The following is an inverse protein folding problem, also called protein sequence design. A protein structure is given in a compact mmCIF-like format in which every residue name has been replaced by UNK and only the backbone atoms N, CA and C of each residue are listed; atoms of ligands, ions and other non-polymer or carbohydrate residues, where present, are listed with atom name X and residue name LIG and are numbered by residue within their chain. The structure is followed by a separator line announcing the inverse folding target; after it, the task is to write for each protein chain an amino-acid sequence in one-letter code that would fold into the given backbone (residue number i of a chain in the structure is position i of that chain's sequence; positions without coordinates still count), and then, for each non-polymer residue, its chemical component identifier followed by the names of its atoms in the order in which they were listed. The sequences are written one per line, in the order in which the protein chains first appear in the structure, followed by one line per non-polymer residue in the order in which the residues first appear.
data_IF_205977690633
#
_entry.id   IF_205977690633
#
_cell.length_a   1.000
_cell.length_b   1.000
_cell.length_c   1.000
_cell.angle_alpha   90.00
_cell.angle_beta   90.00
_cell.angle_gamma   90.00
#
_symmetry.space_group_name_H-M   'P 1'
#
loop_
_entity.id
_entity.type
_entity.pdbx_description
1 polymer ?
#
# COMPACT_ATOMS: atom_id res chain seq x y z
N UNK A 1 3.82 -63.29 12.76
CA UNK A 1 3.78 -62.53 11.70
C UNK A 1 3.78 -61.19 11.65
N UNK A 2 5.66 -60.82 11.40
CA UNK A 2 6.02 -59.30 11.12
C UNK A 2 6.51 -59.16 9.43
N UNK A 3 5.27 -58.27 8.83
CA UNK A 3 5.61 -57.58 7.80
C UNK A 3 6.41 -56.15 7.95
N UNK A 4 7.73 -56.34 6.95
CA UNK A 4 8.22 -55.80 7.20
C UNK A 4 7.78 -54.51 6.18
N UNK A 5 8.36 -52.71 6.54
CA UNK A 5 7.93 -51.52 6.41
C UNK A 5 9.26 -51.58 4.68
N UNK A 6 8.81 -51.10 3.39
CA UNK A 6 9.66 -51.18 3.10
C UNK A 6 10.13 -49.42 2.96
N UNK A 7 11.99 -49.02 2.39
CA UNK A 7 12.73 -48.19 2.61
C UNK A 7 11.67 -47.23 1.86
N UNK A 8 12.42 -45.59 2.69
CA UNK A 8 11.76 -44.74 1.67
C UNK A 8 13.15 -44.31 0.94
N UNK A 9 13.15 -44.29 -0.47
CA UNK A 9 14.48 -44.11 -1.03
C UNK A 9 15.37 -42.35 -1.00
N UNK A 10 16.01 -42.21 -0.49
CA UNK A 10 16.71 -40.73 -0.61
C UNK A 10 16.25 -39.86 -1.42
N UNK A 11 15.81 -38.62 -1.44
CA UNK A 11 15.75 -37.26 -2.16
C UNK A 11 17.14 -36.89 -2.97
N UNK A 12 17.16 -36.70 -3.93
CA UNK A 12 18.37 -36.13 -4.12
C UNK A 12 18.67 -34.62 -4.05
N UNK A 13 19.54 -34.36 -3.64
CA UNK A 13 20.00 -33.22 -3.22
C UNK A 13 21.04 -33.41 -4.75
N UNK A 14 20.76 -32.08 -5.29
CA UNK A 14 21.21 -31.68 -7.09
C UNK A 14 21.58 -29.66 -6.15
N UNK A 15 22.51 -29.90 -6.11
CA UNK A 15 23.28 -28.80 -5.88
C UNK A 15 23.35 -28.19 -7.10
N UNK A 16 22.81 -27.20 -7.17
CA UNK A 16 22.83 -25.60 -8.31
C UNK A 16 22.51 -24.88 -8.35
N UNK A 17 23.11 -23.94 -7.88
CA UNK A 17 23.19 -22.36 -7.27
C UNK A 17 21.58 -22.27 -7.71
N UNK A 18 20.78 -22.36 -7.09
CA UNK A 18 19.19 -21.77 -7.60
C UNK A 18 19.37 -20.16 -7.58
N UNK A 19 18.77 -19.16 -8.06
CA UNK A 19 18.80 -17.71 -7.74
C UNK A 19 18.04 -18.03 -6.41
N UNK A 20 18.01 -17.00 -5.67
CA UNK A 20 17.18 -16.79 -4.38
C UNK A 20 15.33 -16.09 -4.83
N UNK A 21 15.05 -16.34 -6.26
CA UNK A 21 14.06 -15.57 -6.55
C UNK A 21 13.79 -17.19 -7.74
N UNK A 22 14.28 -17.92 -7.33
CA UNK A 22 13.82 -19.47 -7.89
C UNK A 22 12.25 -19.90 -7.23
N UNK A 23 12.33 -19.66 -6.18
CA UNK A 23 10.96 -19.70 -5.42
C UNK A 23 9.52 -18.56 -6.00
N UNK A 24 9.67 -17.79 -6.95
CA UNK A 24 8.64 -16.89 -6.88
C UNK A 24 8.53 -16.12 -6.54
N UNK A 25 8.17 -14.95 -6.95
CA UNK A 25 7.55 -13.48 -5.99
C UNK A 25 5.77 -14.27 -5.34
N UNK A 26 6.23 -14.52 -4.41
CA UNK A 26 4.77 -15.11 -3.43
C UNK A 26 4.02 -13.55 -3.16
N UNK A 27 4.36 -12.16 -3.99
CA UNK A 27 3.16 -11.07 -4.21
C UNK A 27 1.75 -11.00 -4.76
N UNK A 28 0.68 -11.27 -3.80
CA UNK A 28 -0.47 -11.71 -4.70
C UNK A 28 -0.47 -10.55 -5.85
N UNK A 29 -1.11 -11.07 -6.83
CA UNK A 29 -1.19 -10.60 -8.49
C UNK A 29 -2.65 -11.02 -8.38
N UNK A 30 -3.38 -10.10 -9.52
CA UNK A 30 -4.47 -10.39 -10.66
C UNK A 30 -4.78 -11.86 -11.00
N UNK A 31 -3.30 -12.43 -11.53
CA UNK A 31 -3.52 -13.47 -12.19
C UNK A 31 -3.41 -14.81 -11.64
N UNK A 32 -2.72 -14.54 -10.97
CA UNK A 32 -2.22 -15.82 -9.59
C UNK A 32 -2.90 -15.16 -8.76
N UNK A 33 -3.73 -16.22 -8.30
CA UNK A 33 -4.64 -15.80 -6.70
C UNK A 33 -3.87 -16.40 -5.67
N UNK A 34 -3.73 -15.81 -4.69
CA UNK A 34 -2.81 -16.22 -3.68
C UNK A 34 -4.01 -16.62 -2.53
N UNK A 35 -3.58 -17.61 -2.49
CA UNK A 35 -4.30 -18.70 -0.88
C UNK A 35 -4.53 -18.01 0.03
N UNK A 36 -5.76 -18.19 0.94
CA UNK A 36 -5.90 -17.57 2.22
C UNK A 36 -7.55 -18.48 2.96
N UNK A 37 -7.44 -18.24 4.18
CA UNK A 37 -8.26 -18.96 4.69
C UNK A 37 -10.04 -18.83 4.87
N UNK A 38 -10.03 -17.14 4.15
CA UNK A 38 -11.35 -16.63 4.01
C UNK A 38 -11.71 -17.27 2.59
N UNK A 39 -10.75 -17.76 1.79
CA UNK A 39 -10.49 -17.86 0.12
C UNK A 39 -9.37 -17.11 -0.72
N UNK A 40 -9.69 -17.46 -1.70
CA UNK A 40 -8.36 -16.68 -2.89
C UNK A 40 -8.10 -15.01 -2.53
N UNK A 41 -7.04 -14.64 -2.95
CA UNK A 41 -7.21 -12.91 -2.91
C UNK A 41 -6.63 -12.73 -4.25
N UNK A 42 -6.68 -11.39 -4.50
CA UNK A 42 -6.42 -10.85 -5.76
C UNK A 42 -6.01 -9.37 -5.45
N UNK A 43 -4.96 -8.92 -6.22
CA UNK A 43 -4.43 -7.55 -5.80
C UNK A 43 -4.42 -6.77 -6.91
N UNK A 44 -5.69 -5.82 -7.07
CA UNK A 44 -5.76 -5.13 -8.54
C UNK A 44 -4.51 -3.64 -8.04
N UNK A 45 -4.06 -3.65 -9.50
CA UNK A 45 -2.76 -3.12 -9.02
C UNK A 45 -3.26 -1.38 -9.73
N UNK A 46 -3.35 -0.54 -9.26
CA UNK A 46 -4.26 1.08 -9.00
C UNK A 46 -2.72 2.26 -9.65
N UNK A 47 -2.38 2.33 -10.39
CA UNK A 47 -1.12 3.51 -10.56
C UNK A 47 -1.32 4.36 -10.04
N UNK A 48 -0.83 5.26 -9.40
CA UNK A 48 -0.83 6.17 -8.43
C UNK A 48 -1.95 6.67 -7.71
N UNK A 49 -3.06 5.05 -7.18
CA UNK A 49 -4.19 5.24 -6.72
C UNK A 49 -5.12 5.54 -7.33
N UNK A 50 -4.93 6.38 -8.81
CA UNK A 50 -6.36 7.11 -9.44
C UNK A 50 -7.07 6.28 -10.45
N UNK A 51 -8.49 6.31 -9.89
CA UNK A 51 -9.33 5.83 -10.51
C UNK A 51 -10.16 6.63 -11.19
N UNK A 52 -10.68 5.84 -12.02
CA UNK A 52 -12.43 6.62 -12.94
C UNK A 52 -13.27 5.97 -11.81
N UNK A 53 -14.77 7.16 -11.52
CA UNK A 53 -15.75 6.43 -11.01
C UNK A 53 -16.48 4.91 -11.70
N UNK A 54 -16.16 4.83 -13.62
CA UNK A 54 -16.28 3.69 -13.79
C UNK A 54 -15.32 2.06 -13.42
N UNK A 55 -14.04 2.73 -13.18
CA UNK A 55 -13.31 1.69 -12.88
C UNK A 55 -13.83 1.26 -11.71
N UNK A 56 -14.11 2.15 -10.39
CA UNK A 56 -14.86 2.18 -9.24
C UNK A 56 -15.78 0.92 -9.10
N UNK A 57 -16.59 1.20 -10.28
CA UNK A 57 -17.91 0.32 -10.36
C UNK A 57 -17.53 -1.36 -10.58
N UNK A 58 -16.20 -1.11 -11.69
CA UNK A 58 -15.78 -2.65 -12.23
C UNK A 58 -15.67 -3.40 -10.99
N UNK A 59 -14.28 -2.86 -10.05
CA UNK A 59 -14.13 -3.22 -8.70
C UNK A 59 -15.42 -3.76 -8.21
N UNK A 60 -16.13 -2.91 -7.68
CA UNK A 60 -17.44 -3.60 -7.19
C UNK A 60 -18.08 -4.29 -7.67
N UNK A 61 -18.30 -4.34 -8.81
CA UNK A 61 -18.68 -5.87 -9.40
C UNK A 61 -17.69 -7.10 -9.53
N UNK A 62 -16.87 -7.11 -9.46
CA UNK A 62 -15.69 -7.99 -9.41
C UNK A 62 -15.93 -8.74 -7.87
N UNK A 63 -15.73 -7.76 -6.76
CA UNK A 63 -16.12 -7.62 -5.23
C UNK A 63 -17.20 -8.78 -5.54
N UNK A 64 -18.30 -8.56 -5.80
CA UNK A 64 -19.99 -9.05 -5.78
C UNK A 64 -19.82 -10.42 -5.77
N UNK A 65 -19.43 -10.64 -7.40
CA UNK A 65 -19.36 -11.76 -8.21
C UNK A 65 -18.24 -12.56 -7.93
N UNK A 66 -17.61 -12.09 -7.54
CA UNK A 66 -16.30 -13.53 -7.42
C UNK A 66 -15.82 -13.58 -5.80
N UNK A 67 -16.00 -12.90 -4.83
CA UNK A 67 -15.63 -12.65 -3.77
C UNK A 67 -16.59 -12.41 -2.56
N UNK A 68 -16.27 -11.44 -1.45
CA UNK A 68 -17.00 -11.54 -0.10
C UNK A 68 -18.05 -10.11 -0.38
N UNK A 69 -17.81 -9.22 -1.83
CA UNK A 69 -18.15 -8.23 -1.36
C UNK A 69 -17.77 -6.73 -1.05
N UNK A 70 -16.52 -7.11 -0.43
CA UNK A 70 -15.59 -5.99 0.12
C UNK A 70 -14.54 -5.78 -0.40
N UNK A 71 -14.47 -4.05 -0.51
CA UNK A 71 -13.11 -3.53 -1.02
C UNK A 71 -11.83 -3.59 -0.31
N UNK A 72 -11.09 -4.08 -0.15
CA UNK A 72 -9.85 -3.51 0.59
C UNK A 72 -8.34 -2.69 0.64
N UNK A 73 -8.31 -1.67 0.80
CA UNK A 73 -7.60 -0.57 0.77
C UNK A 73 -6.06 -1.14 1.21
N UNK A 74 -5.22 -0.94 0.40
CA UNK A 74 -3.89 -1.33 0.61
C UNK A 74 -2.63 -0.31 0.89
N UNK A 75 -2.00 -0.60 2.10
CA UNK A 75 -1.00 0.65 2.35
C UNK A 75 -0.12 1.22 0.47
N UNK A 76 -0.56 1.14 -0.29
CA UNK A 76 0.02 1.09 -1.76
C UNK A 76 -1.12 1.84 -2.82
N UNK A 77 -1.99 2.46 -2.15
CA UNK A 77 -2.99 3.02 -2.58
C UNK A 77 -3.79 1.71 -4.21
N UNK A 78 -3.15 0.23 -3.65
CA UNK A 78 -4.24 -0.68 -4.43
C UNK A 78 -5.64 -0.90 -3.55
N UNK A 79 -6.17 -1.72 -4.54
CA UNK A 79 -7.38 -2.18 -4.11
C UNK A 79 -7.41 -4.21 -3.94
N UNK A 80 -7.12 -4.68 -2.75
CA UNK A 80 -7.35 -6.30 -2.72
C UNK A 80 -8.75 -6.76 -2.74
N UNK A 81 -9.15 -8.09 -3.20
CA UNK A 81 -10.19 -8.54 -3.25
C UNK A 81 -10.14 -9.92 -2.81
N UNK A 82 -10.89 -10.47 -1.54
CA UNK A 82 -11.24 -11.50 -0.57
C UNK A 82 -11.98 -12.29 -0.87
N UNK A 83 -12.13 -13.53 -0.32
CA UNK A 83 -13.55 -14.10 -0.62
C UNK A 83 -13.40 -14.77 -1.92
N UNK A 84 -12.17 -15.10 -2.74
CA UNK A 84 -12.31 -15.69 -4.34
C UNK A 84 -12.41 -16.87 -4.09
N UNK A 85 -13.29 -17.56 -4.97
CA UNK A 85 -13.38 -18.80 -5.31
C UNK A 85 -12.15 -19.19 -6.11
N UNK A 86 -11.78 -20.53 -5.89
CA UNK A 86 -10.64 -20.75 -6.57
C UNK A 86 -10.46 -21.18 -8.32
N UNK A 87 -11.58 -20.86 -8.98
CA UNK A 87 -11.74 -21.35 -10.77
C UNK A 87 -12.05 -20.04 -10.95
N UNK A 88 -12.19 -18.84 -10.23
CA UNK A 88 -12.92 -17.44 -10.85
C UNK A 88 -12.24 -16.25 -11.32
N UNK A 89 -10.22 -17.00 -11.13
CA UNK A 89 -9.26 -16.28 -12.09
C UNK A 89 -9.29 -15.94 -13.33
N UNK A 90 -9.91 -16.69 -14.19
CA UNK A 90 -9.77 -16.38 -15.52
C UNK A 90 -11.07 -15.39 -15.73
N UNK A 91 -12.55 -15.26 -15.13
CA UNK A 91 -13.14 -14.44 -15.38
C UNK A 91 -13.08 -13.07 -14.58
N UNK A 92 -12.68 -13.05 -13.43
CA UNK A 92 -11.88 -12.19 -13.05
C UNK A 92 -10.96 -11.18 -13.47
N UNK A 93 -10.21 -11.46 -14.53
CA UNK A 93 -9.18 -11.22 -15.27
C UNK A 93 -9.49 -10.67 -16.48
N UNK A 94 -10.61 -11.17 -17.02
CA UNK A 94 -11.52 -10.51 -18.23
C UNK A 94 -12.18 -9.65 -17.84
N UNK A 95 -13.03 -9.18 -16.56
CA UNK A 95 -13.73 -8.43 -16.18
C UNK A 95 -12.78 -6.99 -15.97
N UNK A 96 -11.52 -7.24 -15.22
CA UNK A 96 -10.51 -6.28 -14.93
C UNK A 96 -9.68 -5.99 -16.43
N UNK A 97 -9.45 -6.51 -17.23
CA UNK A 97 -9.11 -6.77 -18.54
C UNK A 97 -9.77 -5.46 -19.27
N UNK A 98 -11.39 -5.68 -19.07
CA UNK A 98 -12.24 -5.11 -20.13
C UNK A 98 -12.58 -3.74 -19.61
N UNK A 99 -12.31 -3.10 -18.39
CA UNK A 99 -12.44 -2.74 -17.35
C UNK A 99 -10.75 -1.40 -17.38
N UNK A 100 -10.16 -1.67 -18.13
CA UNK A 100 -8.67 -1.28 -18.22
C UNK A 100 -7.84 -1.56 -16.71
N UNK A 101 -8.12 -2.42 -15.70
CA UNK A 101 -7.50 -2.47 -14.25
C UNK A 101 -6.23 -3.21 -14.77
N UNK A 102 -6.20 -4.46 -15.85
CA UNK A 102 -5.75 -5.11 -16.60
C UNK A 102 -5.25 -5.12 -17.83
N UNK A 103 -4.28 -3.87 -18.01
CA UNK A 103 -4.00 -3.31 -19.38
C UNK A 103 -2.59 -4.30 -20.11
N UNK A 104 -2.20 -4.89 -19.03
CA UNK A 104 -0.92 -6.11 -19.57
C UNK A 104 -0.58 -7.40 -18.76
N UNK A 105 -1.03 -8.04 -18.91
CA UNK A 105 -1.17 -9.70 -18.40
C UNK A 105 0.28 -9.91 -17.78
N UNK A 106 1.62 -9.00 -18.26
CA UNK A 106 2.93 -9.35 -17.53
C UNK A 106 3.52 -8.62 -16.56
N UNK A 107 2.68 -7.61 -16.96
CA UNK A 107 3.66 -5.76 -16.11
C UNK A 107 2.15 -5.91 -14.76
N UNK A 108 1.78 -7.37 -14.32
CA UNK A 108 0.57 -6.32 -13.28
C UNK A 108 1.24 -6.13 -11.95
N UNK A 109 2.22 -6.86 -11.58
CA UNK A 109 3.23 -6.86 -10.12
C UNK A 109 3.89 -5.67 -10.31
N UNK A 110 4.31 -4.89 -11.91
CA UNK A 110 5.39 -4.78 -11.45
C UNK A 110 4.64 -2.86 -11.85
N UNK A 111 3.55 -2.54 -12.08
CA UNK A 111 2.26 -1.48 -11.82
C UNK A 111 2.12 -1.06 -10.78
N UNK A 112 3.27 -0.99 -9.87
CA UNK A 112 3.09 -0.80 -8.30
C UNK A 112 3.36 0.65 -8.39
N UNK A 113 2.94 1.90 -8.52
CA UNK A 113 3.11 3.38 -8.73
C UNK A 113 2.28 3.86 -7.52
N UNK A 114 2.75 4.92 -6.54
CA UNK A 114 2.25 5.91 -6.01
C UNK A 114 2.36 6.79 -5.88
N UNK A 115 1.43 8.00 -5.55
CA UNK A 115 1.40 9.53 -6.16
C UNK A 115 1.08 10.52 -4.97
N UNK A 116 1.21 11.32 -4.60
CA UNK A 116 0.91 12.35 -3.83
C UNK A 116 -0.58 12.77 -4.17
N UNK A 117 -1.50 12.05 -3.31
CA UNK A 117 -3.01 12.34 -3.70
C UNK A 117 -3.60 13.52 -3.89
N UNK A 118 -3.20 14.38 -3.10
CA UNK A 118 -3.31 16.36 -3.63
C UNK A 118 -2.61 17.19 -4.74
N UNK A 119 -1.71 16.32 -5.26
CA UNK A 119 -0.80 16.49 -6.58
C UNK A 119 -1.98 17.67 -7.64
N UNK A 120 -1.77 18.59 -7.78
CA UNK A 120 -2.92 19.83 -9.29
C UNK A 120 -3.82 19.82 -8.56
N UNK A 121 -4.56 19.68 -7.16
CA UNK A 121 -5.66 20.43 -6.39
C UNK A 121 -5.53 21.32 -6.02
N UNK A 122 -4.14 22.14 -5.47
CA UNK A 122 -4.02 23.60 -4.71
C UNK A 122 -3.40 24.10 -5.79
N UNK A 123 -3.29 24.43 -6.87
CA UNK A 123 -2.52 25.09 -7.99
C UNK A 123 -0.82 24.69 -7.83
N UNK A 124 -0.49 23.65 -6.93
CA UNK A 124 0.74 22.71 -7.37
C UNK A 124 0.75 21.67 -8.33
N UNK A 125 1.88 21.54 -9.37
CA UNK A 125 1.84 21.30 -10.50
C UNK A 125 1.30 19.43 -10.32
N UNK A 126 0.60 18.78 -10.98
CA UNK A 126 -0.20 17.89 -11.67
C UNK A 126 1.35 16.82 -11.68
N UNK A 127 0.68 15.77 -11.50
CA UNK A 127 1.49 14.20 -11.55
C UNK A 127 1.07 13.38 -12.90
N UNK A 128 -0.09 13.86 -13.13
CA UNK A 128 -1.03 12.93 -14.54
C UNK A 128 -0.11 12.25 -15.35
N UNK A 129 0.91 13.55 -16.23
CA UNK A 129 1.71 13.15 -17.14
C UNK A 129 2.61 12.14 -16.91
N UNK A 130 3.16 13.05 -15.66
CA UNK A 130 4.35 11.39 -15.59
C UNK A 130 3.94 10.46 -15.14
N UNK A 131 2.61 9.74 -14.18
CA UNK A 131 2.05 8.62 -13.95
C UNK A 131 1.74 7.97 -15.46
N UNK A 132 1.11 8.82 -16.27
CA UNK A 132 0.75 8.33 -17.11
C UNK A 132 1.77 7.63 -18.29
N UNK A 133 3.14 7.95 -18.32
CA UNK A 133 4.25 8.06 -18.79
C UNK A 133 5.00 6.62 -18.30
N UNK A 134 5.15 7.05 -17.28
CA UNK A 134 5.82 5.68 -16.34
C UNK A 134 4.76 4.58 -16.72
N UNK A 135 3.34 4.67 -16.25
CA UNK A 135 3.00 3.77 -16.18
C UNK A 135 3.06 2.88 -17.34
N UNK A 136 3.00 3.54 -18.27
CA UNK A 136 3.04 2.85 -20.08
C UNK A 136 4.78 2.43 -20.68
N UNK A 137 5.25 2.91 -19.97
CA UNK A 137 6.92 2.29 -19.82
C UNK A 137 7.01 1.17 -19.30
N UNK A 138 6.63 1.43 -17.84
CA UNK A 138 6.63 0.16 -17.30
C UNK A 138 5.94 -1.10 -18.07
N UNK A 139 4.52 -1.13 -18.58
CA UNK A 139 4.28 -1.61 -19.27
C UNK A 139 5.16 -2.16 -20.96
N UNK A 140 5.29 -1.42 -21.29
CA UNK A 140 6.51 -1.57 -22.24
C UNK A 140 7.78 -2.01 -22.27
N UNK A 141 8.46 -1.86 -21.35
CA UNK A 141 9.56 -2.93 -20.92
C UNK A 141 9.81 -4.21 -20.38
N UNK A 142 10.06 -4.90 -21.33
CA UNK A 142 10.35 -6.44 -21.06
C UNK A 142 10.95 -6.72 -19.49
N UNK A 143 11.95 -6.38 -19.82
CA UNK A 143 12.65 -6.33 -18.14
C UNK A 143 11.76 -5.92 -17.11
N UNK A 144 10.69 -4.94 -16.92
CA UNK A 144 10.13 -4.51 -15.83
C UNK A 144 8.92 -5.64 -15.24
N UNK A 145 8.86 -6.34 -16.29
CA UNK A 145 8.24 -7.51 -16.59
C UNK A 145 8.48 -8.63 -15.20
N UNK A 146 9.70 -8.21 -14.66
CA UNK A 146 10.25 -8.86 -14.11
C UNK A 146 10.28 -8.56 -12.45
N UNK A 147 9.88 -7.22 -12.20
CA UNK A 147 9.63 -6.37 -11.20
C UNK A 147 9.02 -7.23 -10.30
N UNK A 148 9.10 -7.35 -8.54
CA UNK A 148 8.26 -8.22 -8.18
C UNK A 148 7.12 -7.17 -7.21
N UNK A 149 6.05 -7.85 -7.52
CA UNK A 149 4.70 -6.64 -6.67
C UNK A 149 5.47 -6.24 -5.50
N UNK A 150 6.76 -6.39 -4.86
CA UNK A 150 6.81 -5.52 -4.09
C UNK A 150 7.67 -4.67 -4.05
N UNK A 151 8.60 -4.37 -5.55
CA UNK A 151 8.61 -3.08 -5.83
C UNK A 151 7.86 -2.02 -6.06
N UNK A 152 8.48 -0.59 -5.76
CA UNK A 152 7.79 0.74 -5.62
C UNK A 152 8.34 1.37 -6.30
N UNK A 153 7.68 2.12 -6.91
CA UNK A 153 7.45 3.96 -7.14
C UNK A 153 7.06 5.01 -6.83
N UNK A 154 7.44 5.67 -6.49
CA UNK A 154 6.97 7.07 -6.04
C UNK A 154 6.78 8.04 -6.92
N UNK A 155 5.57 8.83 -7.04
CA UNK A 155 5.70 10.41 -7.81
C UNK A 155 5.53 11.63 -6.64
N UNK A 156 6.36 11.63 -5.99
CA UNK A 156 5.89 12.98 -5.31
C UNK A 156 5.86 14.49 -5.95
N UNK A 157 4.76 15.16 -5.00
CA UNK A 157 4.73 16.72 -5.96
C UNK A 157 5.28 17.15 -5.37
N UNK A 158 6.25 17.38 -4.50
CA UNK A 158 7.58 18.32 -3.96
C UNK A 158 6.98 18.16 -1.88
N UNK A 159 5.88 18.20 -1.51
CA UNK A 159 5.47 17.64 -0.47
C UNK A 159 6.49 17.07 0.41
N UNK A 160 6.50 16.10 0.01
CA UNK A 160 7.28 14.69 0.74
C UNK A 160 6.38 14.15 1.33
N UNK A 161 5.50 13.66 0.84
CA UNK A 161 3.99 13.02 1.95
C UNK A 161 4.25 11.57 0.85
N UNK A 162 4.98 11.46 -0.24
CA UNK A 162 4.93 9.81 -0.77
C UNK A 162 6.83 9.42 -0.65
N UNK A 163 7.01 10.72 -0.86
CA UNK A 163 8.90 10.36 -0.82
C UNK A 163 9.02 10.02 0.92
N UNK A 164 8.88 10.14 2.01
CA UNK A 164 8.71 9.74 2.79
C UNK A 164 8.49 7.82 3.11
N UNK A 165 7.81 7.60 2.18
CA UNK A 165 7.42 5.78 2.04
C UNK A 165 8.79 5.20 2.03
N UNK A 166 9.75 6.04 1.47
CA UNK A 166 10.98 5.05 0.73
C UNK A 166 10.88 3.93 0.14
N UNK A 167 9.79 4.90 -1.30
CA UNK A 167 9.93 3.90 -2.97
C UNK A 167 11.36 3.19 -3.18
N UNK A 168 11.46 2.42 -4.13
CA UNK A 168 12.65 2.06 -4.44
C UNK A 168 13.39 3.08 -5.48
N UNK A 169 12.30 3.88 -6.10
CA UNK A 169 12.46 4.52 -6.94
C UNK A 169 11.61 6.04 -6.72
N UNK A 170 11.89 7.21 -6.49
CA UNK A 170 11.20 8.40 -6.18
C UNK A 170 11.41 9.34 -7.31
N UNK A 171 10.40 9.61 -8.10
CA UNK A 171 10.23 11.39 -8.76
C UNK A 171 9.54 12.19 -7.68
N UNK A 172 10.24 13.28 -7.64
CA UNK A 172 10.34 14.27 -6.70
C UNK A 172 9.95 15.78 -7.66
N UNK A 173 9.09 16.75 -7.80
CA UNK A 173 8.56 17.71 -8.12
C UNK A 173 9.46 18.86 -7.95
N UNK A 174 10.23 19.39 -8.28
CA UNK A 174 10.73 21.23 -8.25
C UNK A 174 9.87 21.82 -8.59
N UNK A 175 9.50 22.70 -7.46
CA UNK A 175 8.66 24.25 -7.79
C UNK A 175 7.17 23.76 -8.16
N UNK A 176 6.45 25.09 -8.49
CA UNK A 176 5.39 24.82 -9.14
C UNK A 176 5.26 24.19 -10.16
N UNK A 177 4.39 23.32 -10.55
CA UNK A 177 4.24 22.49 -11.71
C UNK A 177 5.46 22.90 -13.30
N UNK A 178 6.44 21.89 -13.24
CA UNK A 178 7.27 22.23 -14.51
C UNK A 178 8.27 23.26 -14.26
N UNK A 179 9.09 23.34 -13.42
CA UNK A 179 10.24 24.12 -13.23
C UNK A 179 11.36 23.29 -13.75
N UNK A 180 11.25 22.87 -14.85
CA UNK A 180 11.70 22.08 -15.79
C UNK A 180 12.67 21.06 -15.59
N UNK A 181 12.02 20.66 -14.37
CA UNK A 181 13.34 19.93 -14.15
C UNK A 181 12.64 18.75 -12.98
N UNK A 182 13.25 17.87 -12.52
CA UNK A 182 12.65 16.82 -11.04
C UNK A 182 13.88 16.26 -10.69
N UNK A 183 13.52 15.65 -9.53
CA UNK A 183 14.43 15.09 -8.81
C UNK A 183 14.25 13.38 -8.83
N UNK A 184 15.46 12.71 -8.76
CA UNK A 184 15.35 11.41 -8.80
C UNK A 184 16.04 10.86 -7.84
N UNK A 185 15.21 9.92 -6.81
CA UNK A 185 15.46 9.68 -5.62
C UNK A 185 15.86 7.54 -5.71
N UNK A 186 16.97 6.91 -5.41
CA UNK A 186 16.76 5.53 -5.33
C UNK A 186 17.03 5.22 -4.24
N UNK A 187 16.16 4.48 -3.27
CA UNK A 187 15.65 3.61 -1.93
C UNK A 187 15.90 4.85 -1.10
N UNK A 188 16.77 4.15 -0.13
CA UNK A 188 16.37 6.05 1.31
C UNK A 188 17.40 6.42 1.19
N UNK A 189 17.99 6.91 0.10
CA UNK A 189 19.69 7.55 0.07
C UNK A 189 19.20 8.79 0.08
N UNK A 190 19.82 9.56 1.21
CA UNK A 190 19.75 10.79 1.14
C UNK A 190 20.50 12.29 0.06
N UNK A 191 21.18 11.42 -0.82
CA UNK A 191 21.52 12.27 -2.11
C UNK A 191 20.49 11.70 -3.21
N UNK A 192 19.90 12.73 -4.25
CA UNK A 192 18.66 12.81 -5.03
C UNK A 192 19.97 13.62 -6.58
N UNK A 193 19.23 12.80 -7.70
CA UNK A 193 19.87 13.50 -8.56
C UNK A 193 18.74 14.30 -9.77
N UNK A 194 18.96 15.48 -10.08
CA UNK A 194 18.00 16.41 -11.10
C UNK A 194 18.37 15.84 -12.51
N UNK A 195 16.80 15.45 -13.02
CA UNK A 195 17.03 15.10 -14.10
C UNK A 195 15.99 16.02 -15.08
N UNK A 196 15.42 16.14 -16.37
CA UNK A 196 14.73 17.02 -16.83
C UNK A 196 13.16 16.39 -16.76
N UNK A 197 12.28 17.68 -16.76
CA UNK A 197 11.18 16.87 -15.92
C UNK A 197 10.44 16.22 -16.87
N UNK A 198 10.53 16.25 -18.58
CA UNK A 198 9.99 15.23 -19.65
C UNK A 198 10.80 13.86 -19.72
N UNK A 199 12.04 13.97 -18.93
CA UNK A 199 12.79 12.84 -18.58
C UNK A 199 12.52 11.64 -17.59
N UNK A 200 11.77 12.13 -16.89
CA UNK A 200 11.69 11.91 -15.47
C UNK A 200 11.15 10.48 -15.46
N UNK A 201 9.72 10.55 -16.26
CA UNK A 201 9.57 8.86 -16.19
C UNK A 201 10.68 7.60 -16.83
N UNK A 202 11.10 8.18 -17.76
CA UNK A 202 12.15 7.42 -18.44
C UNK A 202 13.48 7.13 -17.58
N UNK A 203 14.07 8.26 -16.84
CA UNK A 203 14.86 7.87 -15.76
C UNK A 203 14.35 7.13 -14.94
N UNK A 204 13.27 7.21 -14.07
CA UNK A 204 12.56 6.40 -13.12
C UNK A 204 12.65 4.74 -14.00
N UNK A 205 12.29 4.71 -15.20
CA UNK A 205 12.80 3.09 -15.79
C UNK A 205 13.99 2.58 -15.43
N UNK A 206 15.02 3.33 -15.88
CA UNK A 206 16.33 2.93 -16.27
C UNK A 206 16.81 2.67 -14.97
N UNK A 207 16.08 3.70 -13.80
CA UNK A 207 16.42 3.18 -12.46
C UNK A 207 16.39 1.93 -12.22
N UNK A 208 14.88 1.25 -12.47
CA UNK A 208 14.13 0.36 -12.43
C UNK A 208 15.02 -0.39 -13.10
N UNK A 209 15.72 -1.00 -14.20
CA UNK A 209 15.89 -1.89 -14.60
C UNK A 209 17.83 -2.13 -14.69
N UNK A 210 18.39 -0.62 -13.99
CA UNK A 210 19.96 -1.26 -13.36
C UNK A 210 19.57 -2.19 -12.39
N UNK A 211 18.30 -1.78 -10.92
CA UNK A 211 18.06 -2.24 -10.18
C UNK A 211 17.73 -3.95 -10.26
N UNK A 212 17.47 -4.06 -11.25
CA UNK A 212 17.26 -5.28 -11.68
C UNK A 212 18.67 -6.07 -11.94
N UNK A 213 19.19 -5.23 -12.84
CA UNK A 213 20.63 -5.96 -12.96
C UNK A 213 21.52 -5.88 -11.52
N UNK A 214 21.52 -5.08 -10.87
CA UNK A 214 22.52 -5.42 -9.90
C UNK A 214 21.50 -6.35 -8.42
N UNK A 215 20.29 -7.02 -8.83
CA UNK A 215 19.51 -8.12 -8.03
C UNK A 215 19.52 -9.11 -8.56
N UNK A 216 20.64 -9.12 -10.02
CA UNK A 216 20.31 -11.05 -10.86
C UNK A 216 21.28 -11.85 -9.53
N UNK A 217 22.39 -11.43 -9.03
CA UNK A 217 23.08 -12.28 -7.90
C UNK A 217 22.74 -12.41 -6.43
N UNK A 218 22.23 -11.32 -6.04
CA UNK A 218 21.16 -11.12 -4.58
C UNK A 218 20.28 -11.93 -4.78
N UNK A 219 19.25 -12.01 -5.52
CA UNK A 219 17.93 -12.15 -5.67
C UNK A 219 17.08 -10.88 -4.85
N UNK A 220 17.13 -9.87 -4.59
CA UNK A 220 16.82 -8.81 -3.85
C UNK A 220 15.13 -8.69 -5.06
N UNK A 221 14.18 -8.30 -3.80
CA UNK A 221 13.32 -7.76 -4.53
C UNK A 221 12.99 -6.14 -4.30
N UNK A 222 13.80 -5.45 -3.48
CA UNK A 222 13.51 -4.11 -3.70
C UNK A 222 15.34 -4.09 -2.99
N UNK A 223 15.20 -2.07 -3.99
CA UNK A 223 16.64 -2.10 -3.64
C UNK A 223 17.21 -1.57 -2.03
N UNK A 224 16.50 -1.61 -1.09
CA UNK A 224 16.75 -2.07 0.06
C UNK A 224 17.05 -3.47 0.81
N UNK A 225 16.69 -4.56 -0.04
CA UNK A 225 17.00 -6.02 0.18
C UNK A 225 18.41 -5.84 -0.45
N UNK A 226 19.13 -5.13 -1.21
CA UNK A 226 20.05 -5.26 -1.90
C UNK A 226 21.39 -5.30 -0.65
N UNK A 227 22.68 -5.64 -0.76
CA UNK A 227 23.83 -5.58 -0.13
C UNK A 227 24.49 -4.09 -0.30
N UNK A 228 25.18 -3.62 0.82
CA UNK A 228 24.92 -1.96 1.26
C UNK A 228 26.03 -1.33 -0.13
N UNK A 229 27.14 -2.25 -0.24
CA UNK A 229 27.79 -2.11 -1.17
C UNK A 229 27.53 -2.23 -3.09
N UNK A 230 26.58 -2.80 -3.27
CA UNK A 230 25.99 -2.97 -4.67
C UNK A 230 24.72 -1.98 -4.65
N UNK A 231 24.30 -1.59 -3.62
CA UNK A 231 22.95 -0.57 -3.07
C UNK A 231 24.00 0.59 -3.67
N UNK A 232 25.16 0.88 -2.73
CA UNK A 232 25.78 2.08 -3.07
C UNK A 232 26.45 2.41 -4.13
N UNK A 233 27.08 1.26 -5.15
CA UNK A 233 27.14 0.88 -6.61
C UNK A 233 25.97 1.50 -7.61
N UNK A 234 25.32 0.75 -7.20
CA UNK A 234 23.74 0.91 -7.94
C UNK A 234 22.96 2.48 -7.88
N UNK A 235 23.46 3.11 -6.82
CA UNK A 235 23.21 5.12 -6.63
C UNK A 235 24.24 5.47 -7.56
N UNK A 236 25.33 4.93 -7.51
CA UNK A 236 26.42 6.06 -8.53
C UNK A 236 26.17 5.79 -9.79
N UNK A 237 26.13 4.12 -10.60
CA UNK A 237 25.63 4.09 -11.52
C UNK A 237 24.38 4.76 -12.40
N UNK A 238 23.36 5.06 -11.42
CA UNK A 238 22.13 5.91 -11.64
C UNK A 238 22.55 7.46 -11.64
N UNK A 239 23.13 7.91 -10.48
CA UNK A 239 23.60 9.31 -11.03
C UNK A 239 24.60 9.41 -11.85
N UNK A 240 25.55 8.94 -12.54
CA UNK A 240 26.48 9.37 -13.27
C UNK A 240 25.65 9.13 -14.75
N UNK A 241 24.22 8.73 -14.87
CA UNK A 241 23.16 9.01 -15.93
C UNK A 241 22.72 9.83 -15.62
N UNK A 242 22.60 10.80 -14.75
CA UNK A 242 21.55 11.31 -13.95
C UNK A 242 22.24 12.65 -14.00
N UNK A 243 21.61 13.67 -13.90
CA UNK A 243 22.27 15.40 -13.94
C UNK A 243 22.99 15.43 -12.59
N UNK A 244 22.49 16.74 -12.38
CA UNK A 244 23.91 17.17 -10.51
C UNK A 244 23.30 16.25 -9.74
N UNK A 245 24.10 15.77 -8.47
CA UNK A 245 23.61 15.66 -7.59
C UNK A 245 22.71 16.69 -6.33
N UNK A 246 22.05 16.25 -5.88
CA UNK A 246 21.88 17.30 -4.87
C UNK A 246 20.97 16.50 -3.12
N UNK A 247 22.00 17.46 -2.31
CA UNK A 247 21.30 16.64 -1.05
C UNK A 247 20.20 16.82 -0.44
N UNK A 248 18.92 16.21 -0.52
CA UNK A 248 17.41 16.15 -0.07
C UNK A 248 17.84 15.28 0.52
N UNK A 249 18.04 14.66 2.61
CA UNK A 249 17.56 14.37 3.31
C UNK A 249 16.07 13.66 2.92
N UNK A 250 15.79 12.55 3.18
CA UNK A 250 14.29 11.82 2.68
C UNK A 250 13.58 12.02 4.17
N UNK A 251 12.21 12.45 4.36
CA UNK A 251 11.41 12.89 5.24
C UNK A 251 11.39 11.57 5.86
N UNK A 252 11.07 11.77 7.20
CA UNK A 252 11.33 10.70 8.30
C UNK A 252 9.72 10.19 8.37
N UNK A 253 8.59 11.25 8.56
CA UNK A 253 7.23 10.93 8.58
C UNK A 253 6.12 11.78 7.60
N UNK A 254 5.63 10.18 6.94
CA UNK A 254 4.77 10.39 6.00
C UNK A 254 3.37 11.55 6.36
N UNK A 255 2.68 12.51 5.77
CA UNK A 255 1.81 13.29 6.29
C UNK A 255 0.68 12.83 5.04
N UNK A 256 -0.73 11.90 5.85
CA UNK A 256 -1.34 11.69 5.27
C UNK A 256 -1.96 12.85 4.85
N UNK A 257 -3.60 13.17 3.89
CA UNK A 257 -4.57 13.81 3.76
C UNK A 257 -5.45 14.15 4.89
N UNK A 258 -5.62 15.01 5.74
CA UNK A 258 -6.38 15.30 6.85
C UNK A 258 -7.89 14.81 6.13
N UNK A 259 -8.17 13.85 6.58
CA UNK A 259 -10.25 13.65 6.42
C UNK A 259 -11.01 14.94 6.29
N UNK A 260 -11.76 15.40 5.47
CA UNK A 260 -12.51 16.33 5.73
C UNK A 260 -12.38 17.27 4.09
N UNK A 261 -12.89 18.36 4.17
CA UNK A 261 -13.15 19.17 3.21
C UNK A 261 -11.21 19.76 2.88
N UNK A 262 -10.52 19.69 2.00
CA UNK A 262 -9.22 19.76 1.80
C UNK A 262 -9.51 21.62 0.37
N UNK A 263 -9.13 22.85 1.54
CA UNK A 263 -9.50 23.68 0.64
C UNK A 263 -10.87 24.00 0.13
N UNK A 264 -10.74 24.41 -1.20
CA UNK A 264 -12.50 23.82 -2.06
C UNK A 264 -12.32 22.92 -3.56
N UNK A 265 -11.19 22.21 -2.96
CA UNK A 265 -10.25 21.08 -4.08
C UNK A 265 -10.64 19.90 -4.03
N UNK A 266 -10.88 19.72 -2.92
CA UNK A 266 -11.34 17.92 -2.93
C UNK A 266 -12.00 17.71 -1.26
N UNK A 267 -12.78 16.15 -1.33
CA UNK A 267 -13.42 16.33 -0.51
C UNK A 267 -12.30 14.84 -0.04
N UNK A 268 -12.08 14.38 1.67
CA UNK A 268 -10.92 13.11 2.02
C UNK A 268 -11.85 12.18 2.94
N UNK A 269 -11.90 11.55 3.12
CA UNK A 269 -12.29 10.34 3.49
C UNK A 269 -11.33 9.20 4.28
N UNK A 270 -11.16 8.92 5.58
CA UNK A 270 -10.07 7.74 5.80
C UNK A 270 -11.31 6.64 5.78
N UNK A 271 -10.69 4.97 5.58
CA UNK A 271 -11.30 4.12 5.87
C UNK A 271 -11.03 3.36 6.71
N UNK A 272 -12.06 3.06 7.92
CA UNK A 272 -11.75 1.99 8.81
C UNK A 272 -11.34 1.30 8.42
N UNK A 273 -9.96 0.37 9.22
CA UNK A 273 -9.10 -0.08 8.85
C UNK A 273 -8.43 -0.78 7.64
N UNK A 274 -8.72 0.24 6.63
CA UNK A 274 -9.15 0.06 5.04
C UNK A 274 -10.04 -1.27 4.43
N UNK A 275 -11.25 -1.08 5.24
CA UNK A 275 -12.19 -2.16 4.67
C UNK A 275 -13.44 -1.26 4.37
N UNK A 276 -13.75 -1.59 3.01
CA UNK A 276 -15.37 -1.11 2.76
C UNK A 276 -16.34 -1.94 2.46
N UNK A 277 -17.18 -1.83 2.93
CA UNK A 277 -18.31 -2.25 2.49
C UNK A 277 -18.95 -1.86 1.02
N UNK A 278 -20.02 -2.95 0.20
CA UNK A 278 -20.52 -2.63 -0.89
C UNK A 278 -20.98 -1.04 -0.95
N UNK A 279 -21.78 -0.98 -0.12
CA UNK A 279 -22.26 0.72 0.03
C UNK A 279 -21.40 1.56 0.35
N UNK A 280 -20.73 1.36 0.79
CA UNK A 280 -20.00 2.40 1.50
C UNK A 280 -18.51 2.94 -0.13
N UNK A 281 -18.57 1.30 -0.31
CA UNK A 281 -17.97 1.68 -1.71
C UNK A 281 -18.91 2.57 -3.09
N UNK A 282 -20.11 2.57 -3.02
CA UNK A 282 -20.81 3.08 -4.17
C UNK A 282 -21.21 4.38 -3.46
N UNK A 283 -21.44 4.60 -2.48
CA UNK A 283 -21.19 6.07 -2.12
C UNK A 283 -20.37 6.68 -2.54
N UNK A 284 -18.97 6.14 -1.75
CA UNK A 284 -18.01 7.17 -2.47
C UNK A 284 -17.87 7.36 -3.97
N UNK A 285 -18.34 6.54 -4.58
CA UNK A 285 -18.32 6.44 -5.95
C UNK A 285 -19.07 7.45 -6.45
N UNK A 286 -20.56 6.99 -6.41
CA UNK A 286 -21.46 8.15 -6.68
C UNK A 286 -20.94 9.62 -6.33
N UNK A 287 -20.44 9.74 -4.69
CA UNK A 287 -19.83 11.49 -4.97
C UNK A 287 -19.22 11.98 -5.58
N UNK A 288 -17.80 10.56 -6.10
CA UNK A 288 -16.78 10.81 -7.14
C UNK A 288 -17.84 11.39 -8.47
N UNK A 289 -18.85 10.75 -9.08
CA UNK A 289 -19.61 10.99 -10.33
C UNK A 289 -19.46 12.15 -10.40
N UNK A 290 -20.80 12.91 -9.09
CA UNK A 290 -21.01 14.00 -8.80
C UNK A 290 -19.68 15.34 -9.21
N UNK A 291 -18.25 15.03 -8.75
CA UNK A 291 -17.24 15.87 -8.63
C UNK A 291 -16.37 15.94 -9.92
N UNK A 292 -16.41 15.09 -10.86
CA UNK A 292 -15.44 15.01 -12.21
C UNK A 292 -15.34 13.54 -12.03
N UNK A 293 -15.64 12.27 -11.31
CA UNK A 293 -15.35 11.05 -11.81
C UNK A 293 -14.05 10.75 -11.20
N UNK A 294 -13.41 11.32 -10.65
CA UNK A 294 -11.91 10.86 -10.02
C UNK A 294 -11.97 10.43 -8.87
N UNK A 295 -11.46 9.02 -8.70
CA UNK A 295 -11.21 8.95 -7.07
C UNK A 295 -9.63 8.72 -6.85
N UNK A 296 -9.03 8.95 -6.16
CA UNK A 296 -7.40 8.60 -5.34
C UNK A 296 -7.49 8.13 -4.14
N UNK A 297 -6.96 6.72 -4.40
CA UNK A 297 -6.67 5.84 -3.33
C UNK A 297 -5.23 6.56 -2.68
N UNK A 298 -5.47 6.53 -1.40
CA UNK A 298 -3.84 7.16 -0.45
C UNK A 298 -3.39 5.21 0.00
N UNK A 299 -1.69 5.79 0.04
CA UNK A 299 -1.48 4.82 0.79
C UNK A 299 -1.54 4.37 2.17
N UNK A 300 -2.22 5.46 2.87
CA UNK A 300 -2.64 5.47 4.03
C UNK A 300 -4.21 4.94 4.23
N UNK A 301 -4.62 4.04 3.41
CA UNK A 301 -6.21 3.69 3.20
C UNK A 301 -7.20 4.79 3.13
N UNK A 302 -6.75 5.83 2.53
CA UNK A 302 -7.93 6.70 2.50
C UNK A 302 -8.48 6.64 1.19
N UNK A 303 -9.10 7.69 1.35
CA UNK A 303 -9.39 8.05 -0.29
C UNK A 303 -10.07 9.67 -0.51
N UNK A 304 -9.42 10.53 -1.86
CA UNK A 304 -9.55 11.64 -1.99
C UNK A 304 -10.81 11.77 -3.25
N UNK A 305 -11.42 12.31 -3.45
CA UNK A 305 -12.24 12.66 -4.20
C UNK A 305 -11.79 14.35 -4.69
N UNK A 306 -11.41 14.69 -5.75
CA UNK A 306 -10.89 15.86 -6.35
C UNK A 306 -12.33 16.51 -6.53
N UNK A 307 -12.25 18.11 -6.62
CA UNK A 307 -13.25 18.52 -6.40
C UNK A 307 -12.62 19.58 -7.99
N UNK A 308 -13.57 21.21 -8.02
CA UNK A 308 -13.85 21.33 -7.06
C UNK A 308 -15.39 21.24 -6.71
N UNK A 309 -15.44 21.47 -5.26
CA UNK A 309 -16.61 21.18 -3.61
C UNK A 309 -17.21 22.31 -3.28
N UNK A 310 -18.49 22.90 -4.07
CA UNK A 310 -18.58 24.11 -2.51
C UNK A 310 -19.03 23.49 -1.02
N UNK A 311 -18.71 24.34 -0.69
CA UNK A 311 -18.87 24.41 1.02
C UNK A 311 -20.12 23.91 1.52
N UNK A 312 -21.02 24.07 1.05
CA UNK A 312 -22.33 23.60 1.15
C UNK A 312 -22.49 22.18 0.96
N UNK A 313 -22.36 21.89 -0.36
CA UNK A 313 -22.75 20.92 -0.69
C UNK A 313 -20.69 19.66 -0.34
N UNK A 314 -20.10 19.82 -0.43
CA UNK A 314 -19.26 19.25 0.77
C UNK A 314 -19.66 19.18 2.15
N UNK A 315 -19.96 19.86 2.68
CA UNK A 315 -20.61 19.71 4.37
C UNK A 315 -21.71 18.71 4.10
N UNK A 316 -22.45 18.40 3.07
CA UNK A 316 -23.64 17.27 3.14
C UNK A 316 -22.94 15.85 2.51
N UNK A 317 -21.62 15.98 1.40
CA UNK A 317 -21.41 15.01 0.99
C UNK A 317 -20.35 14.31 2.17
N UNK A 318 -19.93 15.15 3.14
CA UNK A 318 -19.01 14.25 4.58
C UNK A 318 -19.94 13.95 5.36
N UNK A 319 -21.24 14.77 5.89
CA UNK A 319 -22.46 13.97 6.46
C UNK A 319 -22.77 12.37 5.79
N UNK A 320 -23.15 12.82 4.74
CA UNK A 320 -22.76 11.34 4.76
C UNK A 320 -22.51 10.22 4.67
N UNK A 321 -20.90 10.78 4.29
CA UNK A 321 -20.02 9.59 4.24
C UNK A 321 -19.90 9.30 5.94
N UNK A 322 -20.14 10.31 6.65
CA UNK A 322 -19.67 9.83 7.88
C UNK A 322 -20.49 9.08 8.77
N UNK A 323 -21.86 9.43 8.02
CA UNK A 323 -22.82 8.51 8.64
C UNK A 323 -22.67 6.95 8.01
N UNK A 324 -21.98 6.81 6.81
CA UNK A 324 -21.91 5.50 6.52
C UNK A 324 -20.65 4.39 7.56
N UNK A 325 -20.10 5.42 8.44
CA UNK A 325 -18.82 4.87 9.03
C UNK A 325 -17.74 5.33 8.49
N UNK A 326 -17.42 6.41 7.22
CA UNK A 326 -16.47 6.84 7.01
C UNK A 326 -15.95 7.68 8.13
N UNK A 327 -14.41 8.12 8.18
CA UNK A 327 -13.51 8.98 8.73
C UNK A 327 -13.60 10.07 8.00
N UNK A 328 -14.44 11.59 8.46
CA UNK A 328 -14.35 12.59 7.86
C UNK A 328 -13.75 13.41 8.43
N UNK A 329 -13.46 13.59 9.50
CA UNK A 329 -12.53 14.92 10.63
C UNK A 329 -11.96 13.69 11.92
N UNK A 330 -11.18 14.62 11.91
CA UNK A 330 -9.43 14.39 12.27
C UNK A 330 -10.02 13.34 13.73
N UNK A 331 -11.12 13.97 14.45
CA UNK A 331 -11.53 13.84 16.06
C UNK A 331 -11.98 12.25 15.75
N UNK A 332 -12.03 11.53 14.67
CA UNK A 332 -13.03 10.40 14.75
C UNK A 332 -12.45 9.21 15.63
N UNK A 333 -13.02 8.29 16.29
CA UNK A 333 -12.57 7.70 17.63
C UNK A 333 -11.54 6.40 16.38
N UNK A 334 -12.00 6.25 15.08
CA UNK A 334 -11.46 5.30 14.25
C UNK A 334 -9.38 6.13 13.51
N UNK A 335 -9.48 7.20 13.94
CA UNK A 335 -7.97 7.85 13.71
C UNK A 335 -6.84 7.08 14.98
N UNK A 336 -5.97 6.65 13.71
CA UNK A 336 -5.34 5.80 14.01
C UNK A 336 -5.07 4.48 14.01
N UNK A 337 -6.39 3.88 14.36
CA UNK A 337 -6.45 2.66 14.78
C UNK A 337 -6.31 2.01 13.11
N UNK A 338 -5.36 0.67 12.98
CA UNK A 338 -5.17 0.12 12.01
C UNK A 338 -5.06 -1.63 12.57
N UNK A 339 -5.53 -2.83 11.78
CA UNK A 339 -5.36 -3.96 12.15
C UNK A 339 -4.52 -4.62 10.80
N UNK A 340 -4.12 -6.26 10.91
CA UNK A 340 -3.85 -6.55 9.84
C UNK A 340 -5.00 -7.66 9.87
N UNK A 341 -5.13 -8.32 8.59
CA UNK A 341 -6.45 -9.64 8.20
C UNK A 341 -7.16 -9.95 9.56
N UNK A 342 -6.25 -10.57 10.52
CA UNK A 342 -7.28 -11.39 11.03
C UNK A 342 -7.72 -12.70 11.07
N UNK A 343 -8.74 -12.95 12.05
CA UNK A 343 -9.31 -14.30 11.77
C UNK A 343 -10.61 -13.90 10.95
N UNK A 344 -11.53 -14.24 10.30
CA UNK A 344 -11.06 -16.00 9.78
C UNK A 344 -10.36 -15.43 8.64
N UNK A 345 -9.65 -14.69 7.71
CA UNK A 345 -9.10 -14.42 6.88
C UNK A 345 -7.49 -14.59 6.35
N UNK A 346 -6.79 -15.00 7.69
CA UNK A 346 -5.65 -15.77 8.05
C UNK A 346 -5.41 -17.25 8.84
N UNK A 347 -4.57 -18.19 8.07
CA UNK A 347 -4.60 -19.23 9.15
C UNK A 347 -3.45 -18.96 10.59
N UNK A 348 -2.61 -17.81 10.22
CA UNK A 348 -2.14 -17.69 11.25
C UNK A 348 -2.60 -16.87 12.38
N UNK A 349 -3.70 -16.06 12.32
CA UNK A 349 -4.14 -15.49 13.30
C UNK A 349 -4.85 -16.18 14.15
N UNK A 350 -4.43 -15.49 16.03
CA UNK A 350 -4.89 -16.45 17.16
C UNK A 350 -6.33 -15.41 17.44
N UNK A 351 -6.87 -14.78 16.99
CA UNK A 351 -8.09 -13.68 16.98
C UNK A 351 -8.44 -13.05 16.10
N UNK A 352 -9.58 -12.51 16.04
CA UNK A 352 -10.18 -11.43 15.50
C UNK A 352 -9.62 -10.31 15.62
N UNK A 353 -8.79 -9.69 15.34
CA UNK A 353 -8.65 -8.14 15.63
C UNK A 353 -8.98 -7.55 14.91
N UNK A 354 -9.96 -7.48 13.96
CA UNK A 354 -10.62 -6.40 13.41
C UNK A 354 -11.78 -6.12 14.39
N UNK A 355 -12.41 -7.23 14.74
CA UNK A 355 -13.85 -7.29 15.66
C UNK A 355 -13.50 -6.74 17.18
N UNK A 356 -12.03 -7.39 17.59
CA UNK A 356 -11.29 -6.60 18.82
C UNK A 356 -11.13 -5.20 18.73
N UNK A 357 -10.74 -4.68 17.63
CA UNK A 357 -10.03 -3.27 17.35
C UNK A 357 -11.50 -2.48 17.43
N UNK A 358 -12.41 -2.72 17.16
CA UNK A 358 -13.72 -2.14 16.54
C UNK A 358 -14.58 -2.03 18.19
N UNK A 359 -14.65 -3.58 18.88
CA UNK A 359 -14.63 -3.22 19.94
C UNK A 359 -13.99 -2.28 20.72
N UNK A 360 -12.93 -1.95 21.05
CA UNK A 360 -11.84 -0.95 21.70
C UNK A 360 -11.72 0.02 21.14
N UNK A 361 -12.74 0.48 20.00
CA UNK A 361 -12.83 1.68 19.31
C UNK A 361 -13.74 3.13 20.81
N UNK A 362 -12.74 4.27 20.85
CA UNK A 362 -13.31 4.90 22.03
C UNK A 362 -12.59 6.04 21.96
N UNK A 363 -12.36 7.05 22.79
CA UNK A 363 -11.30 8.52 22.78
C UNK A 363 -10.29 8.23 21.90
N UNK A 364 -10.21 9.05 21.25
CA UNK A 364 -8.48 8.75 20.31
C UNK A 364 -7.63 9.18 21.34
N UNK A 365 -6.41 8.62 20.83
CA UNK A 365 -5.45 8.51 21.50
C UNK A 365 -4.33 9.20 20.93
N UNK A 366 -3.10 9.63 22.00
CA UNK A 366 -2.36 10.36 21.49
C UNK A 366 -1.25 9.53 20.19
N UNK A 367 -1.20 8.43 20.72
CA UNK A 367 -0.66 7.43 19.76
C UNK A 367 -1.39 6.47 18.65
N UNK A 368 -1.34 6.38 17.25
CA UNK A 368 -1.89 5.04 16.64
C UNK A 368 -1.69 4.02 17.43
N UNK A 369 -2.68 3.08 16.86
CA UNK A 369 -2.91 1.84 17.62
C UNK A 369 -3.43 0.64 16.48
N UNK A 370 -1.83 -0.19 16.54
CA UNK A 370 -2.09 -1.62 15.27
C UNK A 370 -2.69 -2.95 16.11
N UNK A 371 -3.34 -3.45 15.55
CA UNK A 371 -4.09 -4.67 16.14
C UNK A 371 -3.21 -6.02 15.19
N UNK A 372 -2.65 -6.92 15.54
CA UNK A 372 -1.86 -8.32 15.14
C UNK A 372 -1.98 -9.58 15.63
N UNK A 373 -2.71 -9.88 14.55
CA UNK A 373 -3.48 -11.51 15.00
C UNK A 373 -1.97 -12.44 15.06
N UNK A 374 -0.72 -12.39 14.98
CA UNK A 374 0.21 -12.65 15.29
C UNK A 374 1.24 -12.29 15.49
N UNK A 375 2.59 -12.49 15.61
CA UNK A 375 3.92 -12.12 15.93
C UNK A 375 4.56 -11.36 14.19
N UNK A 376 4.09 -11.98 13.31
CA UNK A 376 4.32 -11.32 12.19
C UNK A 376 4.09 -9.98 11.80
N UNK A 377 3.14 -9.36 12.52
CA UNK A 377 2.87 -8.25 12.65
C UNK A 377 2.41 -7.31 11.10
N UNK A 378 1.56 -8.32 10.49
CA UNK A 378 1.38 -7.70 9.08
C UNK A 378 0.96 -6.52 8.69
N UNK A 379 1.55 -5.88 7.85
CA UNK A 379 1.19 -4.07 7.59
C UNK A 379 1.02 -3.04 9.14
N UNK A 380 2.04 -3.59 9.91
CA UNK A 380 2.30 -2.40 11.23
C UNK A 380 2.55 -1.13 10.31
N UNK A 381 2.47 0.35 10.88
CA UNK A 381 2.73 1.57 10.76
C UNK A 381 4.40 1.40 10.97
N UNK A 382 5.03 2.69 10.47
CA UNK A 382 6.14 2.81 10.53
C UNK A 382 6.18 4.21 11.88
N UNK A 383 7.55 4.17 12.35
CA UNK A 383 7.65 5.33 13.84
C UNK A 383 7.17 5.27 15.23
N UNK A 384 6.22 5.66 15.35
CA UNK A 384 5.93 5.39 17.02
C UNK A 384 4.44 4.94 16.71
N UNK A 385 4.14 3.92 17.58
CA UNK A 385 2.45 3.40 17.66
C UNK A 385 2.46 2.53 19.21
N UNK A 386 1.04 2.18 19.20
CA UNK A 386 0.67 1.11 20.13
C UNK A 386 0.80 -0.62 19.56
N UNK A 387 1.20 -1.26 19.61
CA UNK A 387 0.92 -2.67 18.99
C UNK A 387 0.47 -3.59 19.95
N UNK A 388 -1.09 -4.19 19.63
CA UNK A 388 -1.83 -5.22 19.93
C UNK A 388 -1.60 -6.53 19.76
N UNK A 389 -0.77 -6.98 20.22
CA UNK A 389 -0.60 -8.46 19.20
C UNK A 389 -1.20 -9.96 20.25
N UNK A 390 -1.99 -10.44 19.33
CA UNK A 390 -2.67 -11.34 19.89
C UNK A 390 -1.52 -12.65 20.02
N UNK A 391 -1.77 -13.15 21.46
CA UNK A 391 -0.85 -14.84 21.46
C UNK A 391 -1.75 -15.66 22.32
N UNK A 392 -1.14 -16.95 22.47
CA UNK A 392 -1.90 -17.74 23.10
C UNK A 392 -2.80 -17.66 24.13
N UNK A 393 -2.63 -16.62 25.37
CA UNK A 393 -3.35 -15.94 26.69
C UNK A 393 -3.89 -15.13 26.52
N UNK A 394 -3.90 -14.57 25.78
CA UNK A 394 -4.48 -13.31 25.43
C UNK A 394 -3.62 -12.27 24.22
N UNK A 395 -3.53 -10.88 24.84
CA UNK A 395 -3.26 -9.84 23.81
C UNK A 395 -1.62 -9.08 24.53
N UNK A 396 -0.43 -9.13 24.02
CA UNK A 396 0.54 -8.32 24.05
C UNK A 396 0.32 -6.78 23.38
N UNK A 397 0.61 -6.17 24.85
CA UNK A 397 0.21 -4.29 24.41
C UNK A 397 1.31 -3.99 24.27
N UNK A 398 2.20 -3.42 23.36
CA UNK A 398 3.65 -2.77 24.00
C UNK A 398 4.08 -1.43 22.75
N UNK A 399 4.42 -0.22 23.44
CA UNK A 399 4.90 0.67 23.09
C UNK A 399 6.01 0.23 21.99
N UNK A 400 5.95 0.85 20.59
CA UNK A 400 6.71 0.34 19.34
C UNK A 400 7.88 2.17 19.21
N UNK A 401 8.63 2.06 19.00
CA UNK A 401 9.52 3.30 18.58
C UNK A 401 10.42 2.32 17.66
N UNK A 402 10.35 3.28 16.59
CA UNK A 402 11.54 3.09 15.31
C UNK A 402 11.27 2.58 14.00
N UNK A 403 12.21 2.09 13.18
CA UNK A 403 12.02 1.51 11.80
C UNK A 403 12.56 -0.28 12.29
N UNK A 404 11.45 -1.23 10.87
CA UNK A 404 11.40 -2.40 11.38
C UNK A 404 12.41 -3.42 11.61
N UNK A 405 13.50 -3.30 11.89
CA UNK A 405 14.46 -4.02 12.04
C UNK A 405 14.75 -4.00 13.24
N UNK A 406 14.48 -3.66 14.56
CA UNK A 406 14.41 -3.92 15.85
C UNK A 406 13.65 -2.83 16.86
N UNK A 407 11.95 -3.32 16.70
CA UNK A 407 11.32 -2.18 17.47
C UNK A 407 11.78 -2.39 18.95
N UNK A 408 12.26 -1.85 19.11
CA UNK A 408 12.43 -1.09 21.08
C UNK A 408 10.79 -1.00 21.73
N UNK A 409 10.60 -2.42 22.04
CA UNK A 409 9.45 -2.36 23.02
C UNK A 409 9.67 -2.04 24.30
N UNK A 410 9.24 -1.33 25.14
CA UNK A 410 10.04 -0.32 26.16
C UNK A 410 8.97 -0.40 27.16
N UNK A 411 7.69 -0.62 27.00
CA UNK A 411 6.76 -1.25 27.61
C UNK A 411 6.03 -2.04 27.54
N UNK A 412 5.88 -3.24 28.02
CA UNK A 412 4.78 -4.51 27.53
C UNK A 412 3.81 -4.61 28.73
N UNK A 413 2.16 -4.97 28.44
CA UNK A 413 1.44 -5.57 29.46
C UNK A 413 1.06 -6.47 28.48
N UNK A 414 0.27 -7.82 29.47
CA UNK A 414 -0.31 -8.76 28.84
C UNK A 414 -1.76 -8.78 29.50
N UNK A 415 -2.50 -9.01 28.17
CA UNK A 415 -4.19 -8.86 29.06
C UNK A 415 -4.77 -10.04 28.60
N UNK A 416 -5.68 -10.81 29.25
CA UNK A 416 -6.42 -12.06 28.93
C UNK A 416 -7.70 -11.31 27.75
N UNK A 417 -8.49 -12.22 27.00
CA UNK A 417 -9.31 -12.25 26.17
C UNK A 417 -11.12 -11.09 26.68
N UNK A 418 -10.86 -10.99 27.85
CA UNK A 418 -11.53 -9.54 28.06
C UNK A 418 -11.96 -8.66 27.35
N UNK A 419 -12.87 -8.40 26.90
CA UNK A 419 -12.88 -7.95 26.00
C UNK A 419 -12.95 -5.94 26.56
N UNK A 420 -13.77 -5.64 27.62
CA UNK A 420 -13.60 -4.68 28.25
C UNK A 420 -12.01 -4.19 28.63
N UNK A 421 -11.63 -5.33 29.57
CA UNK A 421 -10.25 -5.30 29.71
C UNK A 421 -9.35 -4.74 28.71
N UNK A 422 -9.43 -5.66 27.77
CA UNK A 422 -8.92 -4.98 26.63
C UNK A 422 -8.57 -3.43 25.89
N UNK A 423 -9.96 -3.04 25.94
CA UNK A 423 -9.81 -1.88 25.36
C UNK A 423 -9.64 -0.81 26.45
N UNK A 424 -10.02 -0.54 27.81
CA UNK A 424 -9.53 -0.12 28.67
C UNK A 424 -7.68 -0.42 28.88
N UNK A 425 -6.63 -1.02 28.83
CA UNK A 425 -5.33 -1.25 28.56
C UNK A 425 -5.09 -0.87 27.39
N UNK A 426 -6.02 -0.70 26.64
CA UNK A 426 -5.08 -0.54 25.11
C UNK A 426 -5.42 1.67 25.19
N UNK A 427 -6.74 1.83 25.78
CA UNK A 427 -6.90 3.31 25.92
C UNK A 427 -5.92 4.08 27.17
N UNK A 428 -5.57 3.56 27.94
CA UNK A 428 -4.35 3.79 28.88
C UNK A 428 -2.98 3.89 28.26
N UNK A 429 -2.41 2.75 27.43
CA UNK A 429 -1.52 2.85 26.41
C UNK A 429 -1.52 3.89 25.33
N UNK A 430 -2.32 4.27 25.03
CA UNK A 430 -2.80 5.19 23.78
C UNK A 430 -2.84 6.84 24.61
N UNK A 431 -2.45 6.95 25.71
CA UNK A 431 -3.07 8.27 26.44
C UNK A 431 -1.39 8.60 26.59
#
# INVERSE_FOLDING_TARGET
MLAAMPDSAPSPLSAGGASPRDGGDACPGTLRLHRADDGALARVRIPGGVLSADRAEALLTAAARFGDGELHLTSRGNVQLRGLGTECGGELAGLLTAAGLLPSAAHERARNIVASPLAGLDGSGGLGAWLTELDRLVCGSPAAATLSGRFLFALDDGRGDVDALGADVTLIAEGPAGAGAALLRIGAADEVFRVPADEAPRAALRAAEEFLRAARDSGAWRVKDLPDDVRAELVTTIGSASGPAVARPRPRTATPPAPGLVGTAAITADVPLGRLTPTQWQLLTDTARRYGGELRLTPWRGIVIPGPVPRPEASEALRTLSASGLITAPDSPWTGVGACIGHPGCAKSLSDVRAEAGAAVGVPGRLPVYWSGCERRCGHPHGEWIDVVATPDGHRISHVRGERRAPLATATTTVGNDSARLAAAVAEARA
#
